data_IF_704071059594
#
_entry.id   IF_704071059594
#
_cell.length_a   1.000
_cell.length_b   1.000
_cell.length_c   1.000
_cell.angle_alpha   90.00
_cell.angle_beta   90.00
_cell.angle_gamma   90.00
#
_symmetry.space_group_name_H-M   'P 1'
#
loop_
_entity.id
_entity.type
_entity.pdbx_description
1 polymer ?
#
# COMPACT_ATOMS: atom_id res chain seq x y z
N UNK A 1 9.99 -36.90 62.80
CA UNK A 1 9.02 -35.69 63.38
C UNK A 1 9.17 -34.63 63.27
N UNK A 2 8.60 -34.24 61.79
CA UNK A 2 7.05 -33.77 61.83
C UNK A 2 7.51 -31.52 61.67
N UNK A 3 6.71 -30.70 60.49
CA UNK A 3 5.65 -31.23 59.85
C UNK A 3 5.66 -29.99 58.69
N UNK A 4 5.65 -30.08 57.50
CA UNK A 4 4.26 -29.28 56.77
C UNK A 4 4.02 -27.96 57.36
N UNK A 5 4.39 -26.80 57.05
CA UNK A 5 3.43 -26.60 55.50
C UNK A 5 3.85 -25.59 54.93
N UNK A 6 4.09 -24.95 53.23
CA UNK A 6 2.74 -25.82 51.99
C UNK A 6 2.30 -24.10 51.95
N UNK A 7 2.68 -22.61 52.27
CA UNK A 7 2.03 -21.59 51.98
C UNK A 7 2.19 -21.53 50.58
N UNK A 8 0.76 -21.69 50.05
CA UNK A 8 0.10 -21.76 48.48
C UNK A 8 -0.82 -20.51 48.90
N UNK A 9 -0.54 -19.59 48.00
CA UNK A 9 -1.60 -18.70 47.96
C UNK A 9 -2.38 -18.89 46.78
N UNK A 10 -3.22 -19.31 46.72
CA UNK A 10 -4.45 -20.23 46.55
C UNK A 10 -5.69 -19.11 46.56
N UNK A 11 -5.46 -17.88 45.23
CA UNK A 11 -6.33 -17.21 44.60
C UNK A 11 -5.93 -16.83 43.63
N UNK A 12 -6.14 -17.72 42.12
CA UNK A 12 -6.31 -17.35 40.95
C UNK A 12 -7.61 -17.17 40.52
N UNK A 13 -8.76 -16.09 40.88
CA UNK A 13 -9.74 -15.62 40.25
C UNK A 13 -9.72 -16.35 38.58
N UNK A 14 -10.67 -17.32 38.50
CA UNK A 14 -11.00 -17.76 37.22
C UNK A 14 -10.03 -16.99 35.54
N UNK A 15 -9.62 -17.70 35.13
CA UNK A 15 -9.97 -17.66 33.94
C UNK A 15 -11.25 -17.19 33.12
N UNK A 16 -11.26 -15.89 32.82
CA UNK A 16 -12.50 -15.35 31.50
C UNK A 16 -12.72 -16.88 30.75
N UNK A 17 -13.84 -16.92 31.66
CA UNK A 17 -15.12 -17.69 30.84
C UNK A 17 -15.04 -16.75 30.15
N UNK A 18 -14.87 -17.11 28.61
CA UNK A 18 -15.60 -16.50 27.05
C UNK A 18 -17.24 -16.65 27.71
N UNK A 19 -17.63 -15.24 27.05
CA UNK A 19 -19.38 -14.86 27.52
C UNK A 19 -19.67 -16.52 27.29
N UNK A 20 -20.86 -16.65 28.29
CA UNK A 20 -22.33 -17.82 28.16
C UNK A 20 -22.57 -17.69 26.66
N UNK A 21 -23.34 -18.25 25.86
CA UNK A 21 -24.23 -18.10 25.13
C UNK A 21 -25.64 -17.13 25.10
N UNK A 22 -25.38 -15.52 25.56
CA UNK A 22 -25.95 -14.64 25.92
C UNK A 22 -26.98 -14.75 24.64
N UNK A 23 -28.25 -14.98 25.55
CA UNK A 23 -29.35 -14.65 24.29
C UNK A 23 -29.35 -13.19 23.57
N UNK A 24 -29.39 -12.91 22.76
CA UNK A 24 -29.11 -11.69 22.25
C UNK A 24 -30.21 -10.64 22.55
N UNK A 25 -30.00 -9.58 23.05
CA UNK A 25 -30.83 -8.37 23.24
C UNK A 25 -31.59 -8.33 21.76
N UNK A 26 -32.91 -7.95 22.08
CA UNK A 26 -33.61 -7.88 20.43
C UNK A 26 -33.09 -6.15 19.93
N UNK A 27 -32.23 -5.61 20.43
CA UNK A 27 -31.61 -4.20 20.12
C UNK A 27 -29.92 -4.97 19.73
N UNK A 28 -29.35 -5.71 20.12
CA UNK A 28 -28.24 -6.42 19.06
C UNK A 28 -28.57 -7.51 17.94
N UNK A 29 -29.94 -8.18 18.00
CA UNK A 29 -30.44 -9.02 17.24
C UNK A 29 -30.85 -7.42 15.69
N UNK A 30 -31.38 -6.66 16.18
CA UNK A 30 -31.62 -5.66 15.10
C UNK A 30 -30.45 -5.02 14.66
N UNK A 31 -29.44 -5.15 15.43
CA UNK A 31 -27.98 -4.26 15.02
C UNK A 31 -27.68 -5.47 14.03
N UNK A 32 -27.33 -6.85 14.66
CA UNK A 32 -26.91 -8.15 13.36
C UNK A 32 -27.68 -8.17 12.21
N UNK A 33 -29.09 -7.94 12.27
CA UNK A 33 -29.95 -7.80 11.12
C UNK A 33 -29.24 -7.10 9.93
N UNK A 34 -29.23 -5.91 10.75
CA UNK A 34 -28.42 -4.58 9.33
C UNK A 34 -27.41 -4.67 9.13
N UNK A 35 -26.40 -5.16 9.87
CA UNK A 35 -25.01 -5.54 9.69
C UNK A 35 -25.41 -6.16 8.60
N UNK A 36 -25.85 -7.67 8.69
CA UNK A 36 -25.83 -9.20 7.73
C UNK A 36 -26.58 -7.92 5.89
N UNK A 37 -27.69 -7.34 6.40
CA UNK A 37 -28.09 -6.71 4.95
C UNK A 37 -27.28 -6.28 4.50
N UNK A 38 -26.30 -4.95 5.15
CA UNK A 38 -25.27 -4.45 4.24
C UNK A 38 -24.08 -5.28 3.83
N UNK A 39 -24.05 -6.29 4.73
CA UNK A 39 -22.44 -7.17 4.08
C UNK A 39 -23.30 -7.93 3.05
N UNK A 40 -24.26 -8.36 2.68
CA UNK A 40 -25.25 -8.89 1.67
C UNK A 40 -24.86 -7.59 0.44
N UNK A 41 -25.11 -6.45 0.63
CA UNK A 41 -24.61 -5.66 -0.89
C UNK A 41 -23.06 -5.50 -1.33
N UNK A 42 -22.08 -6.15 -0.19
CA UNK A 42 -20.71 -5.87 -0.58
C UNK A 42 -20.12 -6.86 -1.32
N UNK A 43 -19.69 -6.70 -2.12
CA UNK A 43 -18.78 -7.05 -3.95
C UNK A 43 -17.26 -7.47 -2.84
N UNK A 44 -17.04 -8.60 -3.04
CA UNK A 44 -15.35 -8.99 -2.71
C UNK A 44 -14.68 -8.35 -3.96
N UNK A 45 -14.74 -8.29 -4.90
CA UNK A 45 -14.19 -7.35 -6.30
C UNK A 45 -14.42 -5.67 -5.63
N UNK A 46 -15.05 -5.55 -5.00
CA UNK A 46 -14.71 -3.75 -4.44
C UNK A 46 -14.00 -3.71 -3.48
N UNK A 47 -14.17 -4.90 -2.56
CA UNK A 47 -12.90 -4.59 -1.35
C UNK A 47 -11.40 -4.74 -1.63
N UNK A 48 -11.32 -6.22 -3.11
CA UNK A 48 -10.31 -5.83 -3.61
C UNK A 48 -9.70 -4.68 -4.52
N UNK A 49 -10.69 -4.52 -5.01
CA UNK A 49 -10.34 -2.75 -5.76
C UNK A 49 -9.76 -1.95 -4.88
N UNK A 50 -10.80 -1.46 -3.67
CA UNK A 50 -10.01 -1.04 -2.46
C UNK A 50 -9.14 -1.29 -1.96
N UNK A 51 -8.45 -2.38 -1.36
CA UNK A 51 -7.26 -2.50 -1.15
C UNK A 51 -6.03 -2.57 -1.74
N UNK A 52 -6.41 -3.09 -3.34
CA UNK A 52 -5.29 -2.73 -4.54
C UNK A 52 -4.68 -1.14 -4.23
N UNK A 53 -5.99 -0.33 -4.09
CA UNK A 53 -5.19 1.43 -4.42
C UNK A 53 -4.75 1.27 -3.19
N UNK A 54 -5.06 1.08 -1.88
CA UNK A 54 -4.21 1.23 -0.53
C UNK A 54 -2.87 1.12 -0.68
N UNK A 55 -2.95 -0.43 -1.25
CA UNK A 55 -1.23 -1.02 -1.24
C UNK A 55 -0.79 -0.39 -2.19
N UNK A 56 -0.81 0.16 -3.40
CA UNK A 56 -0.43 0.65 -4.40
C UNK A 56 0.10 2.38 -3.62
N UNK A 57 -0.98 3.06 -3.45
CA UNK A 57 -0.37 4.18 -2.48
C UNK A 57 0.52 3.50 -1.13
N UNK A 58 0.69 3.04 -0.65
CA UNK A 58 1.59 2.34 0.03
C UNK A 58 2.88 2.09 -0.58
N UNK A 59 3.08 1.60 -1.67
CA UNK A 59 3.97 0.88 -2.29
C UNK A 59 4.78 2.47 -3.17
N UNK A 60 3.90 3.11 -3.58
CA UNK A 60 4.35 4.20 -4.01
C UNK A 60 5.10 4.87 -2.60
N UNK A 61 4.73 5.38 -1.76
CA UNK A 61 5.37 6.32 -0.24
C UNK A 61 6.89 5.21 -0.05
N UNK A 62 6.77 4.19 0.15
CA UNK A 62 7.44 2.92 0.28
C UNK A 62 9.04 3.21 -0.60
N UNK A 63 8.83 4.13 -2.06
CA UNK A 63 9.97 4.32 -2.72
C UNK A 63 10.20 5.62 -2.95
N UNK A 64 9.23 6.36 -2.71
CA UNK A 64 9.43 8.34 -2.99
C UNK A 64 9.92 9.03 -2.07
N UNK A 65 9.11 8.64 -0.64
CA UNK A 65 9.24 9.36 0.34
C UNK A 65 10.74 8.96 1.08
N UNK A 66 11.48 10.20 1.47
CA UNK A 66 12.68 9.37 1.95
C UNK A 66 13.01 9.01 3.50
N UNK A 67 12.04 9.91 4.08
CA UNK A 67 11.84 9.46 5.54
C UNK A 67 11.48 7.96 6.24
N UNK A 68 10.33 7.35 5.23
CA UNK A 68 9.68 6.31 4.82
C UNK A 68 10.05 5.37 4.13
N UNK A 69 10.99 5.33 3.26
CA UNK A 69 11.43 4.58 1.89
C UNK A 69 11.98 3.15 2.48
N UNK A 70 11.85 2.25 2.33
CA UNK A 70 11.30 0.35 2.50
C UNK A 70 11.31 -0.08 0.88
N UNK A 71 12.52 -0.42 0.04
CA UNK A 71 12.46 -0.93 -1.44
C UNK A 71 11.69 -2.35 -0.68
N UNK A 72 12.10 -3.53 -0.07
CA UNK A 72 11.43 -4.58 0.43
C UNK A 72 10.35 -4.59 0.59
N UNK A 73 9.74 -3.89 1.69
CA UNK A 73 8.01 -2.87 1.74
C UNK A 73 7.50 -2.68 0.55
N UNK A 74 8.26 -2.10 -0.29
CA UNK A 74 6.78 -2.06 -1.68
C UNK A 74 7.60 -3.06 -3.08
N UNK A 75 8.49 -3.97 -2.47
CA UNK A 75 9.03 -5.13 -3.19
C UNK A 75 7.83 -5.56 -3.01
N UNK A 76 7.02 -6.03 -2.16
CA UNK A 76 5.93 -7.06 -1.54
C UNK A 76 4.69 -6.34 -1.93
N UNK A 77 4.72 -4.77 -1.80
CA UNK A 77 3.23 -4.33 -2.25
C UNK A 77 2.81 -4.45 -3.87
N UNK A 78 4.50 -4.42 -4.36
CA UNK A 78 4.17 -4.82 -6.27
C UNK A 78 3.69 -6.63 -6.24
N UNK A 79 4.52 -7.24 -5.78
CA UNK A 79 4.02 -8.62 -6.32
C UNK A 79 2.63 -8.56 -5.00
N UNK A 80 2.44 -8.37 -4.35
CA UNK A 80 0.72 -8.50 -3.84
C UNK A 80 -0.37 -7.86 -4.95
N UNK A 81 -0.43 -6.62 -5.49
CA UNK A 81 -0.63 -6.06 -6.16
C UNK A 81 -1.13 -7.20 -7.69
N UNK A 82 0.03 -7.84 -8.30
CA UNK A 82 0.21 -8.33 -9.24
C UNK A 82 -0.79 -9.12 -9.08
N UNK A 83 -0.95 -10.11 -7.64
CA UNK A 83 -1.64 -11.11 -7.54
C UNK A 83 -3.19 -10.78 -7.60
N UNK A 84 -3.19 -9.83 -7.29
CA UNK A 84 -5.11 -9.31 -7.45
C UNK A 84 -5.62 -8.64 -8.29
N UNK A 85 -4.99 -8.32 -9.41
CA UNK A 85 -5.22 -7.57 -10.68
C UNK A 85 -5.90 -8.15 -11.07
N UNK A 86 -5.76 -9.54 -11.54
CA UNK A 86 -7.08 -10.62 -12.37
C UNK A 86 -8.36 -10.73 -11.88
N UNK A 87 -8.60 -10.62 -10.31
CA UNK A 87 -9.25 -10.57 -9.81
C UNK A 87 -10.39 -9.22 -9.40
N UNK A 88 -10.21 -8.00 -10.38
CA UNK A 88 -10.74 -6.60 -10.50
C UNK A 88 -11.26 -7.21 -11.69
N UNK A 89 -12.44 -6.12 -12.00
CA UNK A 89 -12.92 -5.96 -13.29
C UNK A 89 -11.98 -5.46 -14.54
N UNK A 90 -12.70 -5.24 -15.67
CA UNK A 90 -11.54 -5.49 -16.91
C UNK A 90 -11.31 -3.84 -17.05
N UNK A 91 -12.30 -2.90 -16.42
CA UNK A 91 -11.66 -1.20 -16.13
C UNK A 91 -10.64 -0.87 -15.65
N UNK A 92 -10.70 -1.46 -14.09
CA UNK A 92 -10.02 -1.40 -12.90
C UNK A 92 -8.59 -2.05 -13.26
N UNK A 93 -9.01 -3.20 -14.02
CA UNK A 93 -7.42 -3.87 -14.47
C UNK A 93 -6.78 -3.05 -15.27
N UNK A 94 -7.09 -2.26 -16.51
CA UNK A 94 -6.40 -1.67 -17.20
C UNK A 94 -5.67 -0.62 -16.47
N UNK A 95 -6.43 0.09 -15.66
CA UNK A 95 -6.20 1.17 -14.88
C UNK A 95 -4.98 1.13 -14.05
N UNK A 96 -5.46 -0.04 -13.25
CA UNK A 96 -4.59 -0.69 -12.03
C UNK A 96 -2.94 -0.98 -12.27
N UNK A 97 -3.26 -1.81 -13.51
CA UNK A 97 -1.72 -2.33 -14.32
C UNK A 97 -0.73 -1.41 -14.85
N UNK A 98 -1.60 -0.06 -15.73
CA UNK A 98 -0.96 0.89 -15.93
C UNK A 98 0.10 1.83 -14.66
N UNK A 99 -0.41 2.41 -13.26
CA UNK A 99 -0.35 2.61 -12.18
C UNK A 99 0.75 1.26 -11.69
N UNK A 100 0.63 0.38 -11.57
CA UNK A 100 1.45 -0.20 -11.11
C UNK A 100 3.10 -0.41 -11.84
N UNK A 101 2.78 0.05 -13.49
CA UNK A 101 3.63 -0.14 -13.88
C UNK A 101 4.64 1.41 -13.85
N UNK A 102 4.32 2.15 -13.75
CA UNK A 102 4.81 3.66 -13.59
C UNK A 102 5.49 3.47 -12.28
N UNK A 103 4.48 2.65 -11.08
CA UNK A 103 5.40 2.37 -9.97
C UNK A 103 6.67 1.24 -9.90
N UNK A 104 6.61 0.45 -10.46
CA UNK A 104 8.32 -0.64 -11.49
C UNK A 104 8.92 0.23 -11.79
N UNK A 105 8.61 0.96 -12.76
CA UNK A 105 9.79 2.20 -13.54
C UNK A 105 10.21 2.69 -12.13
N UNK A 106 9.54 3.55 -11.02
CA UNK A 106 10.17 4.51 -9.89
C UNK A 106 11.06 3.23 -9.12
N UNK A 107 10.61 2.07 -8.38
CA UNK A 107 11.07 1.14 -8.34
C UNK A 107 12.55 0.56 -8.28
N UNK A 108 12.58 0.53 -9.41
CA UNK A 108 13.72 0.17 -10.53
C UNK A 108 15.07 1.29 -10.62
N UNK A 109 14.30 2.74 -10.69
CA UNK A 109 15.35 3.73 -10.59
C UNK A 109 15.91 3.90 -8.80
N UNK A 110 15.27 3.55 -8.24
CA UNK A 110 15.31 3.48 -6.51
C UNK A 110 16.12 2.85 -6.63
N UNK A 111 16.02 1.27 -6.60
CA UNK A 111 16.61 0.26 -6.51
C UNK A 111 18.58 0.65 -6.76
N UNK A 112 18.39 1.06 -8.18
CA UNK A 112 19.83 1.46 -9.02
C UNK A 112 20.57 2.37 -8.18
N UNK A 113 20.04 3.37 -7.72
CA UNK A 113 20.44 4.68 -6.64
C UNK A 113 21.25 3.71 -5.22
N UNK A 114 20.31 3.00 -4.69
CA UNK A 114 20.99 2.10 -3.51
C UNK A 114 22.13 1.73 -4.08
N UNK A 115 22.14 0.85 -4.82
CA UNK A 115 23.48 -0.35 -5.43
C UNK A 115 24.88 0.70 -5.61
N UNK A 116 25.73 0.19 -4.63
CA UNK A 116 27.11 0.66 -4.67
C UNK A 116 27.56 -0.60 -6.07
N UNK A 117 28.41 0.47 -6.82
CA UNK A 117 28.87 0.17 -8.29
C UNK A 117 30.33 -1.26 -8.21
N UNK A 118 29.74 -2.43 -8.03
CA UNK A 118 30.47 -3.12 -8.51
C UNK A 118 30.98 -3.15 -9.45
N UNK A 119 32.56 -3.52 -9.38
CA UNK A 119 33.33 -2.95 -10.68
C UNK A 119 32.69 -4.14 -11.61
N UNK A 120 33.10 -3.78 -13.47
CA UNK A 120 33.10 -4.70 -13.76
C UNK A 120 32.75 -3.68 -15.18
N UNK A 121 33.69 -2.65 -15.71
CA UNK A 121 34.97 -2.77 -17.24
C UNK A 121 33.99 -2.95 -17.97
N UNK A 122 34.39 -2.24 -19.68
CA UNK A 122 35.13 -1.47 -19.44
C UNK A 122 34.72 -0.90 -20.64
N UNK A 123 35.26 0.79 -21.23
CA UNK A 123 35.36 0.93 -22.64
C UNK A 123 34.86 0.88 -24.00
N UNK A 124 34.21 2.05 -24.08
CA UNK A 124 33.58 2.50 -25.37
C UNK A 124 33.80 3.84 -25.76
N UNK A 125 35.35 3.92 -25.97
CA UNK A 125 35.77 6.03 -25.98
C UNK A 125 35.14 6.25 -27.68
N UNK A 126 34.67 7.10 -27.65
CA UNK A 126 34.45 7.63 -29.20
C UNK A 126 33.73 9.18 -29.34
N UNK A 127 34.56 10.23 -28.69
CA UNK A 127 35.17 11.31 -29.29
C UNK A 127 34.60 11.63 -30.25
N UNK A 128 33.89 13.41 -29.73
CA UNK A 128 33.16 14.51 -30.66
C UNK A 128 32.83 14.78 -31.96
N UNK A 129 31.81 15.65 -31.69
CA UNK A 129 30.91 16.06 -32.84
C UNK A 129 29.86 17.37 -32.07
N UNK A 130 30.93 18.44 -31.72
CA UNK A 130 29.65 19.87 -31.80
C UNK A 130 30.43 20.58 -32.50
N UNK A 131 29.71 21.72 -33.39
CA UNK A 131 29.33 22.44 -33.32
C UNK A 131 27.98 23.56 -34.02
N UNK A 132 27.64 24.53 -33.48
CA UNK A 132 26.40 24.89 -34.23
C UNK A 132 25.12 24.85 -34.64
N UNK A 133 23.98 25.55 -33.80
CA UNK A 133 23.83 26.61 -33.38
C UNK A 133 22.81 27.64 -33.97
N UNK A 134 21.88 28.65 -33.27
CA UNK A 134 21.07 29.42 -33.58
C UNK A 134 19.76 29.53 -33.08
N UNK A 135 19.42 30.51 -31.96
CA UNK A 135 18.90 30.99 -31.81
C UNK A 135 16.81 30.79 -32.01
N UNK A 136 16.63 31.00 -30.45
CA UNK A 136 15.57 31.60 -30.06
C UNK A 136 13.59 31.63 -30.26
N UNK A 137 13.10 31.65 -29.66
CA UNK A 137 11.79 32.22 -29.06
C UNK A 137 10.72 31.58 -28.80
N UNK A 138 9.84 32.14 -27.71
CA UNK A 138 8.20 31.44 -27.79
C UNK A 138 8.71 30.75 -26.62
N UNK A 139 8.40 31.78 -25.33
CA UNK A 139 8.22 31.64 -23.87
C UNK A 139 6.73 31.17 -24.22
N UNK A 140 6.44 30.29 -23.67
CA UNK A 140 4.56 29.68 -23.49
C UNK A 140 4.18 30.35 -21.99
N UNK A 141 3.36 30.92 -21.92
CA UNK A 141 2.89 31.29 -20.12
C UNK A 141 2.02 30.31 -20.27
N UNK A 142 1.90 29.59 -18.82
CA UNK A 142 1.40 28.69 -18.21
C UNK A 142 -0.39 29.07 -18.17
N UNK A 143 -1.34 28.43 -18.53
CA UNK A 143 -2.22 28.58 -18.48
C UNK A 143 -2.77 28.83 -16.52
N UNK A 144 -3.49 30.12 -16.31
CA UNK A 144 -4.09 30.77 -15.02
C UNK A 144 -4.19 29.47 -14.14
N UNK A 145 -4.29 28.57 -13.29
CA UNK A 145 -5.34 28.06 -12.11
C UNK A 145 -6.36 28.90 -12.34
N UNK A 146 -7.43 28.00 -11.94
CA UNK A 146 -9.26 28.97 -11.63
C UNK A 146 -9.18 28.50 -10.25
N UNK A 147 -9.27 29.25 -9.00
CA UNK A 147 -10.05 28.78 -7.97
C UNK A 147 -10.88 29.57 -7.88
N UNK A 148 -12.16 28.48 -6.96
CA UNK A 148 -13.37 29.08 -6.99
C UNK A 148 -13.34 29.58 -5.30
N UNK A 149 -13.49 30.53 -5.08
CA UNK A 149 -13.99 30.47 -3.44
C UNK A 149 -13.70 31.86 -2.78
N UNK A 150 -13.94 33.52 -3.22
CA UNK A 150 -13.93 33.98 -2.66
C UNK A 150 -15.31 35.21 -2.71
N UNK A 151 -16.23 34.84 -1.87
CA UNK A 151 -16.79 35.51 -1.54
C UNK A 151 -17.27 34.68 -0.26
#
# INVERSE_FOLDING_TARGET
MTDSEGDAPEDQPAASAGPDPEELTPEQEQMLRQMEEEMRKVRVEDLVAQSVVSILNLSYRRIAKEDERDLEQARVGIEAIRGMVDALDPDSQREIRNALSQIQVLYAQAAGEGGEPGAGGGSGAGDAGTPGGGSAGGGQAPPRLWTPGSD
#
